data_IF_793625733265
#
_entry.id   IF_793625733265
#
_cell.length_a   1.000
_cell.length_b   1.000
_cell.length_c   1.000
_cell.angle_alpha   90.00
_cell.angle_beta   90.00
_cell.angle_gamma   90.00
#
_symmetry.space_group_name_H-M   'P 1'
#
loop_
_entity.id
_entity.type
_entity.pdbx_description
1 polymer ?
#
# COMPACT_ATOMS: atom_id res chain seq x y z
N UNK A 1 12.81 -3.26 -13.48
CA UNK A 1 14.00 -3.79 -12.99
C UNK A 1 14.32 -5.18 -13.43
N UNK A 2 14.94 -5.79 -14.59
CA UNK A 2 15.08 -7.34 -14.60
C UNK A 2 16.45 -7.77 -14.97
N UNK A 3 17.22 -7.08 -15.58
CA UNK A 3 18.44 -7.15 -16.01
C UNK A 3 19.39 -8.37 -15.09
N UNK A 4 20.01 -6.70 -14.07
CA UNK A 4 20.33 -7.56 -12.45
C UNK A 4 20.55 -8.76 -11.88
N UNK A 5 18.91 -8.59 -11.94
CA UNK A 5 18.59 -9.82 -11.02
C UNK A 5 18.14 -11.25 -11.77
N UNK A 6 18.19 -10.76 -13.21
CA UNK A 6 18.02 -12.26 -13.53
C UNK A 6 19.51 -13.28 -14.01
N UNK A 7 20.96 -11.89 -13.97
CA UNK A 7 22.27 -12.40 -14.31
C UNK A 7 22.44 -12.61 -12.84
N UNK A 8 22.23 -12.35 -11.95
CA UNK A 8 22.33 -13.10 -10.54
C UNK A 8 22.26 -14.84 -10.67
N UNK A 9 21.11 -15.06 -10.76
CA UNK A 9 19.80 -16.14 -10.69
C UNK A 9 20.44 -16.79 -11.49
N UNK A 10 21.02 -16.99 -12.67
CA UNK A 10 21.39 -17.92 -13.27
C UNK A 10 22.79 -17.74 -12.95
N UNK A 11 23.44 -17.03 -12.42
CA UNK A 11 25.03 -17.49 -11.35
C UNK A 11 25.21 -18.31 -10.46
N UNK A 12 23.41 -18.18 -9.63
CA UNK A 12 23.32 -18.94 -8.51
C UNK A 12 22.80 -20.37 -8.81
N UNK A 13 22.42 -20.65 -9.93
CA UNK A 13 21.84 -21.74 -10.22
C UNK A 13 20.12 -22.03 -10.22
N UNK A 14 19.41 -20.73 -9.23
CA UNK A 14 17.80 -20.90 -8.91
C UNK A 14 17.03 -19.84 -10.16
N UNK A 15 15.84 -20.40 -10.38
CA UNK A 15 15.34 -19.70 -10.85
C UNK A 15 14.19 -18.56 -9.90
N UNK A 16 14.44 -18.70 -8.84
CA UNK A 16 14.03 -17.99 -7.86
C UNK A 16 14.74 -16.58 -7.86
N UNK A 17 14.85 -15.40 -8.19
CA UNK A 17 15.51 -14.16 -8.25
C UNK A 17 15.32 -13.52 -6.64
N UNK A 18 14.37 -13.86 -6.00
CA UNK A 18 14.09 -12.94 -4.59
C UNK A 18 14.88 -13.85 -3.93
N UNK A 19 15.70 -14.53 -3.73
CA UNK A 19 16.53 -15.40 -2.83
C UNK A 19 18.11 -15.25 -3.25
N UNK A 20 18.12 -14.69 -3.92
CA UNK A 20 19.59 -14.22 -4.57
C UNK A 20 19.18 -12.53 -4.88
N UNK A 21 18.36 -11.83 -4.12
CA UNK A 21 18.50 -10.41 -4.61
C UNK A 21 18.47 -9.94 -3.25
N UNK A 22 18.70 -8.50 -3.54
CA UNK A 22 19.20 -7.27 -2.35
C UNK A 22 18.28 -7.39 -0.97
N UNK A 23 17.05 -8.17 -1.35
CA UNK A 23 15.48 -8.18 -0.64
C UNK A 23 15.65 -9.29 0.55
N UNK A 24 16.73 -10.35 0.14
CA UNK A 24 16.72 -11.90 1.04
C UNK A 24 16.86 -11.22 2.46
N UNK A 25 17.61 -10.04 3.04
CA UNK A 25 17.48 -9.99 4.25
C UNK A 25 15.91 -9.39 4.88
N UNK A 26 15.27 -8.92 4.12
CA UNK A 26 13.80 -8.35 4.89
C UNK A 26 13.03 -9.82 4.41
N UNK A 27 12.84 -10.60 3.88
CA UNK A 27 12.01 -11.55 3.84
C UNK A 27 12.54 -12.57 4.85
N UNK A 28 14.39 -13.19 5.29
CA UNK A 28 14.70 -13.36 6.55
C UNK A 28 13.68 -12.86 7.61
N UNK A 29 14.25 -11.65 7.46
CA UNK A 29 13.09 -11.09 9.15
C UNK A 29 11.53 -11.09 9.67
N UNK A 30 11.18 -10.72 8.18
CA UNK A 30 9.56 -11.66 7.84
C UNK A 30 9.48 -13.06 8.24
N UNK A 31 9.96 -13.95 8.22
CA UNK A 31 10.29 -15.69 8.82
C UNK A 31 10.53 -15.39 10.01
N UNK A 32 11.14 -14.69 10.68
CA UNK A 32 12.04 -14.55 12.16
C UNK A 32 10.59 -13.90 13.16
N UNK A 33 10.19 -12.66 12.14
CA UNK A 33 8.79 -11.80 12.83
C UNK A 33 7.43 -13.15 12.76
N UNK A 34 7.48 -14.05 11.80
CA UNK A 34 5.86 -14.68 11.51
C UNK A 34 6.23 -15.90 11.86
N UNK A 35 7.16 -16.44 12.06
CA UNK A 35 7.48 -17.86 12.77
C UNK A 35 7.31 -18.77 11.28
N UNK A 36 6.63 -18.37 10.13
CA UNK A 36 6.70 -18.78 8.88
C UNK A 36 7.27 -18.86 7.89
N UNK A 37 7.67 -20.17 7.65
CA UNK A 37 8.68 -20.03 5.43
C UNK A 37 7.70 -18.92 4.63
N UNK A 38 9.23 -18.32 4.18
CA UNK A 38 9.15 -18.47 2.35
C UNK A 38 9.03 -19.12 1.60
N UNK A 39 8.63 -20.54 1.72
CA UNK A 39 8.13 -21.50 0.78
C UNK A 39 6.87 -21.40 0.99
N UNK A 40 6.12 -21.60 2.00
CA UNK A 40 4.60 -21.46 2.40
C UNK A 40 4.06 -19.97 1.99
N UNK A 41 4.92 -19.07 2.42
CA UNK A 41 4.31 -17.41 2.43
C UNK A 41 5.14 -16.69 0.90
N UNK A 42 5.25 -17.80 0.29
CA UNK A 42 6.20 -16.72 -0.65
C UNK A 42 5.61 -15.56 -1.13
N UNK A 43 4.36 -15.37 -1.63
CA UNK A 43 3.75 -14.32 -2.50
C UNK A 43 3.85 -13.25 -1.38
N UNK A 44 3.47 -13.50 -0.23
CA UNK A 44 3.23 -12.54 0.78
C UNK A 44 4.46 -11.57 1.28
N UNK A 45 5.59 -12.66 1.37
CA UNK A 45 6.97 -12.25 2.26
C UNK A 45 7.77 -11.49 0.42
N UNK A 46 7.40 -11.57 -0.41
CA UNK A 46 7.87 -10.83 -1.66
C UNK A 46 7.31 -9.72 -1.91
N UNK A 47 5.24 -9.94 -1.17
CA UNK A 47 5.06 -8.15 -1.90
C UNK A 47 5.52 -7.36 -0.52
N UNK A 48 5.35 -7.81 0.62
CA UNK A 48 6.01 -6.55 1.98
C UNK A 48 7.11 -6.19 1.12
N UNK A 49 7.98 -7.50 1.02
CA UNK A 49 9.51 -7.17 0.93
C UNK A 49 9.82 -6.10 0.17
N UNK A 50 9.34 -6.22 -1.71
CA UNK A 50 9.14 -5.39 -2.44
C UNK A 50 8.62 -3.50 -2.27
N UNK A 51 7.23 -3.97 -1.55
CA UNK A 51 5.98 -2.71 -1.53
C UNK A 51 6.77 -1.80 -0.26
N UNK A 52 7.40 -2.79 0.61
CA UNK A 52 7.62 -1.64 1.79
C UNK A 52 8.90 -0.93 1.44
N UNK A 53 10.09 -1.45 0.76
CA UNK A 53 11.14 -0.76 -0.35
C UNK A 53 10.83 0.18 -0.76
N UNK A 54 10.20 -0.16 -1.68
CA UNK A 54 9.62 1.27 -2.69
C UNK A 54 8.68 2.62 -1.40
N UNK A 55 7.40 1.96 -0.37
CA UNK A 55 7.39 2.79 0.42
C UNK A 55 8.92 3.45 1.17
N UNK A 56 9.41 3.22 1.61
CA UNK A 56 10.76 3.80 2.11
C UNK A 56 11.21 4.82 1.20
N UNK A 57 11.98 4.15 -0.06
CA UNK A 57 12.61 5.22 -1.00
C UNK A 57 11.59 6.79 -1.31
N UNK A 58 10.18 6.30 -1.29
CA UNK A 58 9.35 7.60 -1.56
C UNK A 58 9.43 8.18 -0.19
N UNK A 59 9.59 7.73 0.82
CA UNK A 59 9.52 8.57 1.80
C UNK A 59 10.77 9.33 2.19
N UNK A 60 11.90 9.17 1.94
CA UNK A 60 13.36 9.78 1.86
C UNK A 60 13.35 10.32 1.15
N UNK A 61 12.61 10.44 -0.30
CA UNK A 61 12.38 11.34 -0.82
C UNK A 61 11.78 12.52 -0.82
N UNK A 62 10.95 12.75 0.62
CA UNK A 62 9.84 13.60 1.05
C UNK A 62 8.56 13.15 0.89
N UNK A 63 8.41 12.40 -0.30
CA UNK A 63 6.87 11.84 -0.40
C UNK A 63 5.87 11.87 1.40
N UNK A 64 5.01 12.13 1.13
CA UNK A 64 4.25 11.94 2.57
C UNK A 64 2.80 10.96 2.13
N UNK A 65 1.98 10.47 2.58
CA UNK A 65 0.71 9.23 2.42
C UNK A 65 -0.50 10.57 2.05
N UNK A 66 -0.92 10.77 0.50
CA UNK A 66 -1.74 11.70 -0.25
C UNK A 66 -2.70 11.44 -0.31
N UNK A 67 -3.96 11.85 -0.81
CA UNK A 67 -5.35 10.67 -1.90
C UNK A 67 -5.24 11.30 -3.47
N UNK A 68 -3.57 12.10 -3.51
CA UNK A 68 -3.17 12.10 -5.09
C UNK A 68 -1.90 12.13 -5.47
N UNK A 69 -1.44 12.11 -6.71
CA UNK A 69 -0.15 11.93 -7.51
C UNK A 69 0.57 10.46 -6.38
N UNK A 70 2.34 11.13 -5.98
CA UNK A 70 3.21 10.30 -5.27
C UNK A 70 2.87 9.86 -4.18
N UNK A 71 1.97 10.64 -3.64
CA UNK A 71 1.89 10.31 -1.86
C UNK A 71 0.32 9.38 -2.20
N UNK A 72 -0.33 8.79 -3.01
CA UNK A 72 -1.22 7.60 -3.32
C UNK A 72 -0.53 6.80 -3.89
N UNK A 73 0.55 6.59 -4.01
CA UNK A 73 1.76 5.95 -4.81
C UNK A 73 2.10 4.85 -3.17
N UNK A 74 2.57 5.76 -2.63
CA UNK A 74 3.06 5.29 -1.66
C UNK A 74 1.94 4.72 0.02
N UNK A 75 0.61 5.45 -0.53
CA UNK A 75 0.03 4.55 0.17
C UNK A 75 -0.46 3.70 0.02
N UNK A 76 -0.29 3.29 -1.13
CA UNK A 76 -1.08 2.20 -1.62
C UNK A 76 0.05 1.19 -1.87
N UNK A 77 1.38 1.11 -1.80
CA UNK A 77 2.30 0.07 -1.35
C UNK A 77 2.38 -0.06 0.54
N UNK A 78 2.14 1.10 1.10
CA UNK A 78 1.90 0.42 2.32
C UNK A 78 0.99 -0.23 3.07
N UNK A 79 -0.23 -0.17 2.55
CA UNK A 79 -1.24 -0.85 2.53
C UNK A 79 -1.45 -1.96 2.20
N UNK A 80 -1.05 -1.59 0.79
CA UNK A 80 -0.30 -3.80 0.05
C UNK A 80 0.58 -4.48 1.00
N UNK A 81 1.52 -3.75 1.56
CA UNK A 81 2.32 -4.23 2.55
C UNK A 81 1.62 -4.67 3.86
N UNK A 82 0.83 -4.05 4.25
CA UNK A 82 0.29 -4.25 5.68
C UNK A 82 -0.52 -5.40 5.29
N UNK A 83 -1.88 -5.31 4.71
CA UNK A 83 -3.13 -6.37 3.93
C UNK A 83 -2.07 -7.49 4.15
N UNK A 84 -1.10 -7.62 3.26
CA UNK A 84 0.06 -9.06 3.04
C UNK A 84 0.04 -9.73 4.40
N UNK A 85 0.92 -8.73 5.25
CA UNK A 85 1.57 -8.58 6.44
C UNK A 85 0.46 -9.58 7.29
N UNK A 86 -0.98 -8.86 7.08
CA UNK A 86 -2.00 -9.44 8.10
C UNK A 86 -1.81 -11.36 7.65
N UNK A 87 -1.95 -11.47 6.72
CA UNK A 87 -1.60 -12.87 5.95
C UNK A 87 -0.48 -13.80 7.18
N UNK A 88 0.26 -12.84 7.15
CA UNK A 88 1.68 -13.50 8.40
C UNK A 88 1.21 -13.62 9.74
N UNK A 89 0.07 -13.29 10.42
CA UNK A 89 -0.16 -13.11 11.15
C UNK A 89 0.85 -11.65 12.04
N UNK A 90 1.28 -10.58 11.10
CA UNK A 90 1.73 -9.47 11.52
C UNK A 90 1.12 -8.65 11.87
N UNK A 91 0.33 -8.18 12.97
CA UNK A 91 -0.86 -7.25 12.84
C UNK A 91 -0.40 -5.92 13.70
N UNK A 92 1.03 -5.61 13.77
CA UNK A 92 1.34 -4.12 14.52
C UNK A 92 2.52 -3.84 13.39
N UNK A 93 3.06 -2.48 13.79
CA UNK A 93 4.68 -2.02 14.21
C UNK A 93 5.22 -2.33 12.35
N UNK A 94 4.80 -2.77 11.67
CA UNK A 94 5.03 -3.89 10.30
C UNK A 94 6.43 -2.79 9.65
N UNK A 95 5.97 -1.15 9.82
CA UNK A 95 7.05 -0.12 9.57
C UNK A 95 8.35 -0.19 10.67
N UNK A 96 8.18 -0.24 11.86
CA UNK A 96 9.00 0.24 12.98
C UNK A 96 10.10 -1.48 12.82
N UNK A 97 9.47 -2.90 12.47
CA UNK A 97 10.29 -4.08 12.40
C UNK A 97 11.09 -3.98 11.26
N UNK A 98 10.79 -3.62 10.18
CA UNK A 98 11.51 -3.77 8.45
C UNK A 98 12.42 -2.54 8.46
N UNK A 99 11.55 -1.02 8.45
CA UNK A 99 12.45 -0.24 8.13
C UNK A 99 13.78 -0.13 7.92
N UNK A 100 14.49 -0.44 9.39
CA UNK A 100 15.40 -0.75 10.14
C UNK A 100 16.26 -1.60 8.50
N UNK A 101 15.85 -3.11 8.80
CA UNK A 101 16.20 -3.55 7.79
C UNK A 101 16.48 -3.33 6.42
N UNK A 102 15.04 -2.64 5.79
CA UNK A 102 15.60 -2.06 4.23
C UNK A 102 16.47 -0.77 4.56
N UNK A 103 16.93 -0.08 5.67
CA UNK A 103 18.36 0.87 5.45
C UNK A 103 19.20 -0.02 5.37
N UNK A 104 19.66 -1.18 6.27
CA UNK A 104 21.08 -1.83 6.16
C UNK A 104 21.50 -2.28 4.58
N UNK A 105 20.03 -2.99 3.85
CA UNK A 105 20.37 -3.69 2.90
C UNK A 105 21.05 -2.12 1.98
N UNK A 106 20.35 -1.48 2.09
CA UNK A 106 21.03 -0.12 1.32
C UNK A 106 21.76 0.63 1.52
N UNK A 107 22.63 0.95 3.24
CA UNK A 107 23.77 1.57 3.68
C UNK A 107 24.46 2.32 2.42
N UNK A 108 25.23 0.91 1.91
CA UNK A 108 26.22 1.12 1.12
C UNK A 108 26.40 2.11 0.09
N UNK A 109 25.07 1.94 -0.91
CA UNK A 109 25.01 2.42 -2.15
C UNK A 109 23.83 4.08 -1.91
N UNK A 110 23.06 3.83 -0.54
CA UNK A 110 21.97 4.97 -0.28
C UNK A 110 22.59 5.33 1.18
N UNK A 111 23.24 5.71 1.53
CA UNK A 111 23.18 5.96 3.21
C UNK A 111 22.40 7.19 3.51
N UNK A 112 21.84 7.79 2.73
CA UNK A 112 20.40 8.54 3.00
C UNK A 112 19.58 7.96 3.71
N UNK A 113 19.58 6.89 3.26
CA UNK A 113 18.42 6.00 3.77
C UNK A 113 17.96 5.74 5.14
N UNK A 114 19.47 5.35 5.46
CA UNK A 114 19.90 5.07 6.85
C UNK A 114 20.01 6.59 7.57
N UNK A 115 19.99 7.85 7.24
CA UNK A 115 20.08 8.93 7.91
C UNK A 115 18.83 9.55 7.71
N UNK A 116 17.41 8.85 7.12
CA UNK A 116 16.12 9.14 7.41
C UNK A 116 15.40 8.34 7.96
N UNK A 117 16.23 6.84 8.80
CA UNK A 117 14.84 5.79 9.36
C UNK A 117 13.95 6.32 9.88
N UNK A 118 14.06 7.46 10.99
CA UNK A 118 13.57 7.52 12.60
C UNK A 118 12.11 8.30 11.74
N UNK A 119 12.37 9.24 10.53
CA UNK A 119 11.25 9.79 9.84
C UNK A 119 10.47 8.69 9.28
N UNK A 120 11.21 7.98 8.28
CA UNK A 120 10.67 7.09 7.27
C UNK A 120 9.74 6.15 8.71
N UNK A 121 10.54 6.06 9.33
CA UNK A 121 9.37 5.11 10.07
C UNK A 121 8.20 5.66 10.72
N UNK A 122 8.37 7.15 11.30
CA UNK A 122 7.28 7.61 11.88
C UNK A 122 6.27 7.97 10.56
N UNK A 123 6.34 8.33 9.24
CA UNK A 123 5.87 8.48 8.32
C UNK A 123 4.84 7.08 7.89
N UNK A 124 5.58 5.94 7.74
CA UNK A 124 4.98 4.68 7.34
C UNK A 124 4.24 4.25 8.36
N UNK A 125 4.65 4.41 9.99
CA UNK A 125 3.54 4.07 10.67
C UNK A 125 2.74 4.57 11.17
N UNK A 126 2.51 5.91 11.26
CA UNK A 126 1.29 6.65 10.70
C UNK A 126 0.12 5.96 9.92
N UNK A 127 0.84 5.95 8.68
CA UNK A 127 -0.33 5.21 7.07
C UNK A 127 -0.34 3.84 7.81
N UNK A 128 0.39 3.16 8.05
CA UNK A 128 -0.48 1.82 8.90
C UNK A 128 -1.52 1.79 9.84
N UNK A 129 -0.94 2.49 10.86
CA UNK A 129 -2.11 2.40 12.41
C UNK A 129 -3.09 3.20 11.14
N UNK A 130 -3.34 4.27 10.55
CA UNK A 130 -4.25 4.74 9.62
C UNK A 130 -5.75 3.55 9.09
N UNK A 131 -4.60 2.70 8.33
CA UNK A 131 -5.09 1.58 7.42
C UNK A 131 -5.84 0.22 8.47
N UNK A 132 -4.84 0.45 9.58
CA UNK A 132 -5.40 -1.19 10.22
C UNK A 132 -6.45 -0.61 10.97
N UNK A 133 -7.08 0.30 11.31
CA UNK A 133 -8.63 0.27 12.03
C UNK A 133 -9.34 0.10 10.95
N UNK A 134 -9.31 0.11 9.91
CA UNK A 134 -10.28 -0.44 9.03
C UNK A 134 -10.44 -1.48 7.83
N UNK A 135 -8.91 -1.84 7.85
CA UNK A 135 -8.37 -3.47 7.24
C UNK A 135 -9.07 -4.59 7.69
N UNK A 136 -9.41 -4.98 8.32
CA UNK A 136 -10.46 -6.07 8.50
C UNK A 136 -11.59 -6.26 8.59
N UNK A 137 -12.98 -5.11 8.73
CA UNK A 137 -13.69 -4.44 7.99
C UNK A 137 -14.25 -4.37 6.46
N UNK A 138 -13.07 -4.17 6.05
CA UNK A 138 -13.38 -3.97 4.42
C UNK A 138 -12.91 -5.40 3.93
N UNK A 139 -12.27 -6.13 4.42
CA UNK A 139 -12.19 -7.48 4.15
C UNK A 139 -13.47 -8.35 4.59
N UNK A 140 -13.98 -8.00 5.74
CA UNK A 140 -15.14 -8.47 6.06
C UNK A 140 -16.28 -8.37 4.88
N UNK A 141 -16.21 -7.00 4.73
CA UNK A 141 -17.26 -5.86 3.63
C UNK A 141 -16.88 -6.60 2.30
N UNK A 142 -15.90 -6.80 1.74
CA UNK A 142 -15.73 -7.80 0.54
C UNK A 142 -16.25 -9.09 0.53
N UNK A 143 -16.04 -9.91 1.21
CA UNK A 143 -16.52 -11.23 1.50
C UNK A 143 -18.11 -11.34 1.38
N UNK A 144 -18.85 -10.23 1.78
CA UNK A 144 -20.42 -10.32 1.66
C UNK A 144 -20.61 -10.08 0.52
N UNK A 145 -19.72 -10.25 -0.92
CA UNK A 145 -20.06 -10.04 -2.57
C UNK A 145 -19.62 -11.43 -2.75
N UNK A 146 -19.55 -12.58 -2.03
CA UNK A 146 -19.06 -13.94 -2.32
C UNK A 146 -20.03 -14.52 -3.83
N UNK A 147 -21.00 -14.50 -3.48
CA UNK A 147 -21.74 -14.96 -4.52
C UNK A 147 -22.30 -13.84 -5.72
N UNK A 148 -22.32 -12.73 -5.45
CA UNK A 148 -22.87 -11.59 -5.95
C UNK A 148 -21.91 -11.34 -7.29
N UNK A 149 -20.45 -11.10 -6.73
CA UNK A 149 -19.20 -10.42 -7.35
C UNK A 149 -19.78 -8.55 -6.98
N UNK A 150 -18.59 -8.39 -7.23
CA UNK A 150 -18.19 -6.77 -7.34
C UNK A 150 -18.46 -6.24 -8.12
N UNK A 151 -18.84 -4.99 -8.48
CA UNK A 151 -19.15 -3.96 -9.69
C UNK A 151 -17.83 -2.97 -9.14
N UNK A 152 -18.01 -1.51 -9.90
CA UNK A 152 -17.31 -0.56 -9.58
C UNK A 152 -17.71 0.16 -8.38
N UNK A 153 -19.08 0.29 -8.46
CA UNK A 153 -19.74 0.82 -7.32
C UNK A 153 -19.60 0.63 -5.74
N UNK A 154 -19.58 -1.19 -5.33
CA UNK A 154 -18.83 -1.77 -4.29
C UNK A 154 -17.51 -1.50 -4.17
N UNK A 155 -16.13 -1.52 -5.39
CA UNK A 155 -14.82 -1.05 -5.14
C UNK A 155 -14.89 0.66 -4.99
N UNK A 156 -15.70 1.35 -5.18
CA UNK A 156 -15.95 2.59 -5.17
C UNK A 156 -16.06 2.68 -3.25
N UNK A 157 -17.20 2.32 -2.56
CA UNK A 157 -17.05 1.83 -1.37
C UNK A 157 -15.90 1.59 -0.51
N UNK A 158 -15.17 0.51 -0.98
CA UNK A 158 -14.12 -0.10 -0.44
C UNK A 158 -13.18 0.42 -0.18
N UNK A 159 -12.94 1.68 -1.52
CA UNK A 159 -11.89 2.72 -1.52
C UNK A 159 -11.93 4.07 -0.74
N UNK A 160 -13.33 4.44 -0.57
CA UNK A 160 -14.13 6.05 0.24
C UNK A 160 -14.49 5.29 1.68
N UNK A 161 -14.86 4.34 1.95
CA UNK A 161 -15.15 4.01 3.38
C UNK A 161 -14.06 3.36 4.26
N UNK A 162 -13.52 2.14 3.65
CA UNK A 162 -12.61 1.25 4.04
C UNK A 162 -11.22 1.80 3.74
N UNK A 163 -11.12 2.93 2.63
CA UNK A 163 -9.44 3.15 2.07
C UNK A 163 -8.57 2.38 1.70
N UNK A 164 -9.50 1.38 1.41
CA UNK A 164 -8.29 0.43 0.43
C UNK A 164 -8.18 1.05 -1.12
N UNK A 165 -6.84 0.84 -1.48
CA UNK A 165 -6.45 0.94 -2.76
C UNK A 165 -7.55 0.17 -3.84
N UNK A 166 -8.09 0.56 -5.04
CA UNK A 166 -8.39 0.13 -5.82
C UNK A 166 -8.35 -0.78 -6.63
N UNK A 167 -6.52 -1.31 -6.46
CA UNK A 167 -5.97 -2.50 -7.22
C UNK A 167 -5.98 -3.14 -6.09
N UNK A 168 -5.97 -3.15 -4.92
CA UNK A 168 -6.40 -3.61 -3.65
C UNK A 168 -7.43 -5.00 -3.68
N UNK A 169 -8.16 -3.68 -4.01
CA UNK A 169 -9.96 -4.49 -3.60
C UNK A 169 -9.84 -5.63 -4.36
N UNK A 170 -9.44 -5.10 -6.08
CA UNK A 170 -9.34 -6.06 -6.91
C UNK A 170 -8.73 -7.38 -6.84
N UNK A 171 -7.54 -7.13 -6.30
CA UNK A 171 -6.79 -8.44 -6.13
C UNK A 171 -7.31 -9.24 -4.72
N UNK A 172 -7.57 -8.93 -3.87
CA UNK A 172 -8.57 -9.42 -2.87
C UNK A 172 -9.37 -9.72 -3.50
N UNK A 173 -10.40 -9.25 -3.95
CA UNK A 173 -11.85 -9.68 -4.73
C UNK A 173 -11.39 -11.61 -5.21
N UNK A 174 -10.18 -10.84 -6.24
CA UNK A 174 -10.16 -12.03 -7.21
C UNK A 174 -8.75 -13.45 -6.60
N UNK A 175 -8.26 -13.04 -5.37
CA UNK A 175 -7.72 -13.95 -4.14
C UNK A 175 -8.80 -14.93 -3.24
N UNK A 176 -9.95 -14.23 -3.37
CA UNK A 176 -11.27 -14.83 -2.99
C UNK A 176 -12.20 -15.32 -3.80
N UNK A 177 -11.99 -15.64 -4.80
CA UNK A 177 -12.60 -16.27 -5.78
C UNK A 177 -13.83 -15.75 -5.98
N UNK A 178 -14.08 -13.78 -5.54
CA UNK A 178 -15.02 -13.12 -6.29
C UNK A 178 -15.06 -12.57 -7.54
N UNK A 179 -16.19 -12.49 -7.95
CA UNK A 179 -16.45 -12.28 -9.33
C UNK A 179 -16.03 -10.43 -9.56
N UNK A 180 -15.22 -9.87 -10.33
CA UNK A 180 -15.01 -8.39 -10.76
C UNK A 180 -15.91 -8.32 -12.11
N UNK A 181 -16.65 -7.26 -12.26
CA UNK A 181 -17.28 -7.16 -13.49
C UNK A 181 -16.20 -6.81 -14.57
N UNK A 182 -16.61 -6.97 -15.26
CA UNK A 182 -15.70 -6.32 -16.65
C UNK A 182 -15.86 -4.73 -16.86
N UNK A 183 -17.22 -4.22 -16.41
CA UNK A 183 -16.66 -2.41 -16.58
C UNK A 183 -16.71 -2.03 -15.45
N UNK A 184 -15.94 -2.66 -14.37
CA UNK A 184 -15.86 -2.42 -12.60
C UNK A 184 -15.63 -0.95 -13.16
N UNK A 185 -14.39 -0.73 -13.69
CA UNK A 185 -12.96 0.57 -13.59
C UNK A 185 -14.37 1.66 -14.09
N UNK A 186 -14.38 1.50 -15.32
CA UNK A 186 -15.73 2.97 -16.07
C UNK A 186 -16.85 3.28 -14.78
N UNK A 187 -17.47 2.47 -14.09
CA UNK A 187 -18.17 2.63 -12.96
C UNK A 187 -17.32 3.05 -11.50
N UNK A 188 -16.32 2.99 -11.42
CA UNK A 188 -15.20 3.19 -9.96
C UNK A 188 -15.12 4.21 -10.24
N UNK A 189 -14.33 4.90 -11.66
CA UNK A 189 -13.67 6.33 -12.46
C UNK A 189 -15.36 6.83 -12.39
N UNK A 190 -16.50 6.53 -12.19
CA UNK A 190 -17.73 7.33 -12.68
C UNK A 190 -17.92 7.77 -11.59
N UNK A 191 -17.65 7.08 -10.30
CA UNK A 191 -18.10 7.20 -8.60
C UNK A 191 -17.03 8.76 -7.94
N UNK A 192 -15.64 8.33 -8.58
CA UNK A 192 -14.85 8.90 -8.49
C UNK A 192 -15.38 10.27 -8.91
N UNK A 193 -15.39 10.61 -9.71
CA UNK A 193 -15.48 11.75 -10.54
C UNK A 193 -16.68 12.33 -9.71
N UNK A 194 -17.92 11.77 -9.84
CA UNK A 194 -19.22 12.42 -9.12
C UNK A 194 -18.72 12.62 -7.63
N UNK A 195 -17.78 11.83 -7.09
CA UNK A 195 -17.60 12.76 -5.76
C UNK A 195 -16.56 14.20 -5.31
N UNK A 196 -16.11 14.17 -6.59
CA UNK A 196 -14.89 15.49 -6.98
C UNK A 196 -15.88 16.25 -7.35
N UNK A 197 -16.89 16.29 -8.47
CA UNK A 197 -17.58 17.78 -8.71
C UNK A 197 -18.84 17.82 -7.24
N UNK A 198 -19.19 16.70 -6.43
CA UNK A 198 -19.74 17.07 -5.28
C UNK A 198 -18.60 18.50 -4.24
N UNK A 199 -17.65 17.33 -4.29
CA UNK A 199 -16.35 18.51 -3.21
C UNK A 199 -16.43 19.43 -3.54
N UNK A 200 -16.11 20.11 -5.32
CA UNK A 200 -16.26 21.39 -5.70
C UNK A 200 -17.30 22.33 -5.34
N UNK A 201 -18.42 21.85 -5.30
CA UNK A 201 -19.67 21.89 -5.14
C UNK A 201 -19.49 22.94 -3.78
N UNK A 202 -19.36 22.14 -2.57
CA UNK A 202 -19.75 22.00 -2.02
C UNK A 202 -18.81 23.36 -0.82
N UNK A 203 -17.61 24.07 -1.60
CA UNK A 203 -16.89 24.83 -1.31
C UNK A 203 -17.33 26.65 -0.86
N UNK A 204 -16.86 26.53 0.35
CA UNK A 204 -17.71 28.01 0.27
C UNK A 204 -17.41 29.12 -0.21
N UNK A 205 -18.04 29.96 -0.97
CA UNK A 205 -18.27 31.51 -1.63
C UNK A 205 -16.84 32.07 -0.28
N UNK A 206 -16.25 32.72 -0.95
CA UNK A 206 -15.58 33.31 -0.32
C UNK A 206 -16.65 34.58 0.29
N UNK A 207 -16.56 35.63 1.53
CA UNK A 207 -17.15 36.61 1.65
C UNK A 207 -16.95 37.38 0.90
N UNK A 208 -18.29 38.04 0.75
CA UNK A 208 -18.28 38.63 -0.32
C UNK A 208 -18.09 40.47 0.25
N UNK A 209 -17.70 41.58 -0.53
CA UNK A 209 -17.07 42.76 -0.18
C UNK A 209 -17.39 43.30 1.15
N UNK A 210 -17.47 43.79 2.52
CA UNK A 210 -18.21 44.01 3.48
C UNK A 210 -19.05 45.73 3.10
N UNK A 211 -20.45 45.66 3.27
CA UNK A 211 -21.02 46.92 3.27
C UNK A 211 -20.37 47.68 4.32
N UNK A 212 -20.09 48.65 3.33
CA UNK A 212 -19.51 49.77 3.90
C UNK A 212 -20.28 50.78 4.60
N UNK A 213 -21.55 51.14 5.14
CA UNK A 213 -22.55 51.94 5.06
C UNK A 213 -22.37 53.29 5.69
N UNK A 214 -22.51 54.42 4.85
CA UNK A 214 -21.61 55.26 5.61
C UNK A 214 -22.54 56.20 6.99
N UNK A 215 -21.84 57.06 7.63
CA UNK A 215 -22.53 57.40 9.04
C UNK A 215 -23.37 58.46 8.97
#
# INVERSE_FOLDING_TARGET
GGGLSRIAAAAAGTSDIFRISLLWPIVERLEELSGRSYDDETMAMRVIADHLCGATFLAVDGVRPANKAHGYVLRRLVRRAVRFALDLGLEDDLAVLLVPTVAAVYERAHPEVTEHVEDVVAVLSREERAFRRTLRRGISHLAEYRETGVTGAELFVLHDTYGFPVELSTEEARRSGIAVSDTWRAEFDAHMEAQRARSQQARPRPPGPADERPH
#
